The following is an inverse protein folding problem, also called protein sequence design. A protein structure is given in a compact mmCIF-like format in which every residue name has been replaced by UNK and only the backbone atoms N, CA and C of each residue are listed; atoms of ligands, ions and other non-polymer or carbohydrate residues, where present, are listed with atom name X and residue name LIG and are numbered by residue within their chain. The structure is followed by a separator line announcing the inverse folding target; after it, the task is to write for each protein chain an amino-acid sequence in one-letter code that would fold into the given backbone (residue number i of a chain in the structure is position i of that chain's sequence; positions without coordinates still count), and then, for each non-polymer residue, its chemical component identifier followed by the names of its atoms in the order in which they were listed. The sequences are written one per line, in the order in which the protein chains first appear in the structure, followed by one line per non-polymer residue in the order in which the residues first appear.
data_IF_262931128095
#
_entry.id   IF_262931128095
#
_cell.length_a   1.000
_cell.length_b   1.000
_cell.length_c   1.000
_cell.angle_alpha   90.00
_cell.angle_beta   90.00
_cell.angle_gamma   90.00
#
_symmetry.space_group_name_H-M   'P 1'
#
loop_
_entity.id
_entity.type
_entity.pdbx_description
1 polymer ?
#
# COMPACT_ATOMS: atom_id res chain seq x y z
N UNK A 1 -6.98 -13.39 -12.88
CA UNK A 1 -7.57 -12.08 -11.85
C UNK A 1 -7.48 -12.49 -10.27
N UNK A 2 -6.70 -11.49 -9.50
CA UNK A 2 -6.61 -11.86 -8.07
C UNK A 2 -6.93 -10.61 -7.65
N UNK A 3 -7.84 -10.39 -5.86
CA UNK A 3 -7.84 -9.03 -5.32
C UNK A 3 -6.58 -9.27 -4.61
N UNK A 4 -6.38 -8.10 -4.08
CA UNK A 4 -5.00 -7.92 -3.12
C UNK A 4 -5.73 -6.98 -1.65
N UNK A 5 -6.19 -7.31 -0.73
CA UNK A 5 -5.86 -6.70 0.97
C UNK A 5 -5.06 -6.33 1.82
N UNK A 6 -4.21 -5.43 1.77
CA UNK A 6 -3.26 -5.05 3.25
C UNK A 6 -3.58 -4.00 3.59
N UNK A 7 -3.58 -4.81 5.04
CA UNK A 7 -3.91 -3.77 6.01
C UNK A 7 -2.24 -3.78 6.48
N UNK A 8 -2.02 -2.26 7.25
CA UNK A 8 -0.37 -1.57 7.78
C UNK A 8 -1.12 -1.22 8.83
N UNK A 9 -0.70 -1.97 10.17
CA UNK A 9 -0.98 -1.62 11.75
C UNK A 9 0.71 -0.78 12.10
N UNK A 10 0.59 0.42 12.00
CA UNK A 10 1.60 0.61 12.26
C UNK A 10 1.71 0.64 14.11
N UNK A 11 2.50 -0.09 14.63
CA UNK A 11 2.51 -0.24 15.87
C UNK A 11 4.52 0.47 16.64
N UNK A 12 4.68 1.52 16.01
CA UNK A 12 5.69 2.55 16.29
C UNK A 12 5.58 2.98 17.53
N UNK A 13 6.13 2.20 19.08
CA UNK A 13 6.02 2.91 19.90
C UNK A 13 7.23 4.04 20.19
N UNK A 14 5.80 5.06 20.53
CA UNK A 14 6.17 6.98 20.34
C UNK A 14 7.43 6.43 21.29
N UNK A 15 8.67 6.75 21.24
CA UNK A 15 9.94 7.49 22.17
C UNK A 15 9.88 8.86 22.07
N UNK A 16 8.90 8.70 23.44
CA UNK A 16 8.92 10.44 23.81
C UNK A 16 10.24 10.74 24.32
N UNK A 17 10.36 12.20 23.48
CA UNK A 17 11.75 12.76 23.11
C UNK A 17 10.96 14.43 23.57
N UNK A 18 10.94 14.49 24.94
CA UNK A 18 10.63 15.72 25.69
C UNK A 18 11.69 16.28 25.11
N UNK A 19 10.85 17.76 23.99
CA UNK A 19 12.08 18.65 24.12
C UNK A 19 11.22 19.94 23.68
N UNK A 20 10.68 20.50 24.90
CA UNK A 20 10.05 21.89 25.26
C UNK A 20 9.37 21.82 24.89
N UNK A 21 7.75 21.69 25.41
CA UNK A 21 7.08 22.45 25.49
C UNK A 21 5.61 22.82 24.64
N UNK A 22 6.47 22.04 23.24
CA UNK A 22 4.65 21.84 22.36
C UNK A 22 4.44 20.13 22.54
N UNK A 23 3.64 20.14 23.58
CA UNK A 23 2.75 18.86 23.76
C UNK A 23 2.04 18.29 22.24
N UNK A 24 2.94 17.67 21.82
CA UNK A 24 2.90 16.91 20.32
C UNK A 24 1.37 15.74 20.47
N UNK A 25 0.13 15.75 20.91
CA UNK A 25 -0.79 14.97 21.19
C UNK A 25 -0.66 13.67 19.89
N UNK A 26 0.58 12.61 20.46
CA UNK A 26 0.47 12.18 19.43
C UNK A 26 -0.88 10.92 19.64
N UNK A 27 -1.61 11.17 18.77
CA UNK A 27 -3.19 10.71 18.64
C UNK A 27 -3.19 10.18 16.88
N UNK A 28 -2.92 8.61 16.61
CA UNK A 28 -3.55 7.50 16.84
C UNK A 28 -2.65 6.36 15.88
N UNK A 29 -3.12 5.50 16.33
CA UNK A 29 -2.79 4.31 16.36
C UNK A 29 -3.00 3.93 14.63
N UNK A 30 -2.49 4.64 13.78
CA UNK A 30 -2.18 4.50 12.62
C UNK A 30 -2.91 3.26 11.22
N UNK A 31 -4.15 2.94 11.28
CA UNK A 31 -4.55 1.78 10.83
C UNK A 31 -4.51 2.18 9.30
N UNK A 32 -3.49 1.87 8.63
CA UNK A 32 -3.74 2.30 7.27
C UNK A 32 -4.48 0.82 6.14
N UNK A 33 -5.41 0.97 5.54
CA UNK A 33 -5.83 0.20 4.96
C UNK A 33 -5.59 0.01 3.32
N UNK A 34 -5.05 -1.30 2.79
CA UNK A 34 -4.75 -1.15 1.32
C UNK A 34 -5.89 -2.12 0.50
N UNK A 35 -6.65 -1.51 -0.56
CA UNK A 35 -7.28 -1.99 -1.76
C UNK A 35 -6.40 -2.54 -2.83
N UNK A 36 -5.96 -3.56 -3.46
CA UNK A 36 -6.21 -3.61 -4.87
C UNK A 36 -6.37 -4.83 -5.41
N UNK A 37 -6.21 -4.61 -6.56
CA UNK A 37 -6.59 -5.45 -8.31
C UNK A 37 -5.64 -5.94 -9.20
N UNK A 38 -5.27 -7.22 -9.50
CA UNK A 38 -4.17 -7.74 -10.19
C UNK A 38 -4.68 -9.00 -11.44
N UNK A 39 -3.86 -8.38 -12.23
CA UNK A 39 -4.31 -9.41 -13.48
C UNK A 39 -3.16 -9.36 -13.93
N UNK A 40 -2.64 -10.92 -14.81
CA UNK A 40 -1.44 -11.59 -15.19
C UNK A 40 -1.84 -12.03 -16.65
N UNK A 41 -1.60 -12.13 -18.03
CA UNK A 41 -1.87 -12.41 -19.19
C UNK A 41 -0.10 -12.89 -19.80
N UNK A 42 -0.20 -14.05 -19.61
CA UNK A 42 0.76 -15.10 -20.57
C UNK A 42 0.32 -15.28 -21.83
N UNK A 43 0.87 -15.03 -22.75
CA UNK A 43 0.68 -15.72 -24.60
C UNK A 43 2.18 -16.07 -25.20
N UNK A 44 2.09 -17.16 -25.88
CA UNK A 44 3.31 -17.53 -27.32
C UNK A 44 3.82 -18.58 -25.71
N UNK A 45 2.77 -19.49 -25.81
CA UNK A 45 3.29 -20.39 -24.65
C UNK A 45 4.37 -20.30 -23.58
N UNK A 46 3.78 -19.37 -22.94
CA UNK A 46 4.42 -18.79 -21.40
C UNK A 46 5.99 -18.17 -21.88
N UNK A 47 6.11 -18.13 -23.14
CA UNK A 47 7.62 -16.98 -23.47
C UNK A 47 7.37 -14.94 -23.05
N UNK A 48 5.71 -15.00 -23.34
CA UNK A 48 5.63 -13.41 -22.79
C UNK A 48 4.67 -13.58 -21.64
N UNK A 49 5.07 -12.83 -20.59
CA UNK A 49 3.55 -12.44 -19.35
C UNK A 49 3.96 -10.99 -19.36
N UNK A 50 2.53 -10.09 -18.98
CA UNK A 50 2.03 -8.71 -19.09
C UNK A 50 1.64 -9.40 -17.04
N UNK A 51 2.64 -8.89 -16.24
CA UNK A 51 1.26 -8.59 -15.13
C UNK A 51 1.07 -6.97 -15.15
N UNK A 52 -0.60 -6.70 -14.55
CA UNK A 52 -0.86 -5.68 -13.92
C UNK A 52 -1.35 -5.48 -12.65
N UNK A 53 -0.91 -4.51 -11.58
CA UNK A 53 -1.83 -4.71 -10.80
C UNK A 53 -1.90 -2.75 -10.14
N UNK A 54 -3.06 -2.55 -10.11
CA UNK A 54 -3.54 -1.56 -9.07
C UNK A 54 -4.06 -1.48 -7.62
N UNK A 55 -3.29 -0.51 -6.88
CA UNK A 55 -3.47 -0.50 -5.77
C UNK A 55 -4.06 0.90 -4.88
N UNK A 56 -5.10 0.99 -4.73
CA UNK A 56 -5.53 2.21 -3.74
C UNK A 56 -5.20 2.07 -1.91
N UNK A 57 -4.59 3.32 -1.89
CA UNK A 57 -3.69 3.02 0.18
C UNK A 57 -5.12 4.18 0.32
N UNK A 58 -5.37 3.77 1.40
CA UNK A 58 -6.04 5.26 2.40
C UNK A 58 -6.32 4.75 3.70
N UNK A 59 -5.38 5.72 4.42
CA UNK A 59 -5.22 5.79 6.13
C UNK A 59 -6.35 5.93 6.72
N UNK A 60 -6.85 4.94 7.64
CA UNK A 60 -8.29 4.96 8.20
C UNK A 60 -8.73 5.79 9.46
N UNK A 61 -7.40 6.64 10.02
CA UNK A 61 -7.24 7.57 10.70
C UNK A 61 -7.62 8.89 10.54
N UNK A 62 -7.15 9.26 9.49
CA UNK A 62 -7.30 10.37 8.35
C UNK A 62 -8.21 10.28 7.18
N UNK A 63 -9.30 9.62 7.18
CA UNK A 63 -10.44 9.45 6.45
C UNK A 63 -10.77 10.64 5.13
N UNK A 64 -10.11 11.24 5.34
CA UNK A 64 -10.15 12.96 4.23
C UNK A 64 -9.11 13.02 4.05
N UNK A 65 -7.59 13.41 4.35
CA UNK A 65 -6.38 13.88 3.64
C UNK A 65 -5.44 13.02 2.66
N UNK A 66 -5.44 11.85 3.24
CA UNK A 66 -3.71 11.19 2.53
C UNK A 66 -4.79 9.97 1.85
N UNK A 67 -5.17 10.29 0.69
CA UNK A 67 -5.57 8.91 -0.74
C UNK A 67 -3.53 8.72 -1.43
N UNK A 68 -3.59 7.55 -1.35
CA UNK A 68 -2.25 7.44 -1.92
C UNK A 68 -2.97 6.22 -2.90
N UNK A 69 -2.53 6.33 -4.18
CA UNK A 69 -3.17 5.45 -5.17
C UNK A 69 -1.89 5.09 -6.22
N UNK A 70 -1.22 3.48 -5.97
CA UNK A 70 -0.77 3.53 -6.75
C UNK A 70 -0.51 1.70 -7.89
N UNK A 71 -0.04 1.89 -8.78
CA UNK A 71 0.27 0.49 -9.73
C UNK A 71 1.53 0.29 -10.13
N UNK A 72 1.19 -0.74 -11.16
CA UNK A 72 2.72 -1.73 -11.02
C UNK A 72 2.41 -2.41 -12.58
N UNK A 73 3.34 -2.21 -13.16
CA UNK A 73 2.58 -3.44 -14.60
C UNK A 73 4.73 -3.71 -14.76
N UNK A 74 4.42 -4.75 -15.00
CA UNK A 74 5.52 -5.89 -15.00
C UNK A 74 5.56 -6.33 -16.57
N UNK A 75 6.44 -6.81 -17.16
CA UNK A 75 6.59 -7.52 -18.80
C UNK A 75 7.69 -8.42 -18.00
N UNK A 76 7.25 -9.52 -18.33
CA UNK A 76 8.53 -10.95 -18.38
C UNK A 76 8.89 -11.39 -19.56
N UNK A 77 9.82 -11.91 -20.18
CA UNK A 77 10.53 -12.97 -21.08
C UNK A 77 10.87 -13.84 -20.68
N UNK A 78 10.55 -14.92 -21.02
CA UNK A 78 11.36 -16.21 -21.00
C UNK A 78 12.25 -16.11 -22.39
N UNK A 79 13.65 -16.65 -22.54
CA UNK A 79 14.52 -16.89 -23.36
C UNK A 79 14.65 -18.02 -23.42
#
# INVERSE_FOLDING_TARGET
VYGIGNLYYDFLDGSDVDVSGTVFSSKSRQLSGGLGLGGSLSWADDRYSVNGEVLARTSLEDFGDSRSIGGTVGFKVKW
#
